data_IF_958244058585
#
_entry.id   IF_958244058585
#
_cell.length_a   1.000
_cell.length_b   1.000
_cell.length_c   1.000
_cell.angle_alpha   90.00
_cell.angle_beta   90.00
_cell.angle_gamma   90.00
#
_symmetry.space_group_name_H-M   'P 1'
#
loop_
_entity.id
_entity.type
_entity.pdbx_description
1 polymer ?
#
# COMPACT_ATOMS: atom_id res chain seq x y z
N UNK A 1 -49.69 7.28 -45.08
CA UNK A 1 -48.51 7.35 -44.86
C UNK A 1 -47.26 7.46 -45.97
N UNK A 2 -47.00 8.96 -45.78
CA UNK A 2 -45.81 9.35 -46.79
C UNK A 2 -44.79 8.01 -46.53
N UNK A 3 -43.74 8.63 -47.96
CA UNK A 3 -42.65 7.54 -47.22
C UNK A 3 -41.86 8.35 -46.45
N UNK A 4 -42.00 9.53 -46.23
CA UNK A 4 -41.27 10.55 -45.04
C UNK A 4 -41.33 10.22 -44.04
N UNK A 5 -42.53 9.93 -43.28
CA UNK A 5 -43.21 9.63 -42.65
C UNK A 5 -42.56 7.78 -41.68
N UNK A 6 -42.33 7.11 -42.42
CA UNK A 6 -41.39 6.30 -42.05
C UNK A 6 -40.40 6.21 -42.37
N UNK A 7 -39.29 7.09 -42.79
CA UNK A 7 -38.38 7.67 -42.88
C UNK A 7 -37.88 8.04 -41.70
N UNK A 8 -38.72 9.02 -40.95
CA UNK A 8 -38.60 9.76 -40.07
C UNK A 8 -38.47 8.60 -38.64
N UNK A 9 -39.72 7.78 -38.94
CA UNK A 9 -39.50 6.26 -37.91
C UNK A 9 -38.30 5.62 -37.68
N UNK A 10 -37.63 5.34 -38.87
CA UNK A 10 -36.93 4.17 -38.69
C UNK A 10 -35.88 5.17 -38.24
N UNK A 11 -35.68 6.86 -38.68
CA UNK A 11 -34.15 7.02 -38.21
C UNK A 11 -34.23 7.57 -36.44
N UNK A 12 -35.77 7.93 -35.24
CA UNK A 12 -35.99 7.56 -34.57
C UNK A 12 -35.44 6.31 -33.60
N UNK A 13 -35.76 5.32 -34.67
CA UNK A 13 -35.44 3.95 -33.86
C UNK A 13 -33.99 3.51 -33.86
N UNK A 14 -33.16 3.95 -35.07
CA UNK A 14 -31.59 3.79 -34.76
C UNK A 14 -31.23 4.52 -34.32
N UNK A 15 -31.67 5.63 -33.73
CA UNK A 15 -31.32 7.17 -32.91
C UNK A 15 -31.57 6.21 -31.47
N UNK A 16 -32.44 5.90 -30.83
CA UNK A 16 -32.56 5.22 -30.02
C UNK A 16 -32.24 3.75 -29.59
N UNK A 17 -31.54 3.02 -30.77
CA UNK A 17 -30.92 1.74 -30.59
C UNK A 17 -29.28 1.93 -30.27
N UNK A 18 -28.89 2.93 -30.77
CA UNK A 18 -27.75 3.63 -31.45
C UNK A 18 -27.28 4.45 -29.72
N UNK A 19 -28.16 5.09 -28.89
CA UNK A 19 -28.13 5.96 -27.85
C UNK A 19 -28.07 4.26 -26.93
N UNK A 20 -28.79 3.08 -26.33
CA UNK A 20 -29.02 2.16 -25.90
C UNK A 20 -27.59 1.64 -25.92
N UNK A 21 -27.01 1.25 -26.76
CA UNK A 21 -25.40 0.71 -27.15
C UNK A 21 -24.48 1.42 -26.36
N UNK A 22 -24.68 2.75 -26.51
CA UNK A 22 -23.69 3.70 -26.34
C UNK A 22 -23.54 4.08 -25.13
N UNK A 23 -24.66 3.67 -24.27
CA UNK A 23 -24.81 3.81 -22.90
C UNK A 23 -24.23 2.45 -22.24
N UNK A 24 -25.48 1.15 -22.74
CA UNK A 24 -24.77 0.29 -21.67
C UNK A 24 -23.11 -0.11 -22.35
N UNK A 25 -22.21 0.03 -23.35
CA UNK A 25 -20.68 0.61 -23.71
C UNK A 25 -20.07 0.78 -22.66
N UNK A 26 -21.29 2.67 -22.03
CA UNK A 26 -20.25 3.45 -20.96
C UNK A 26 -20.52 2.51 -19.57
N UNK A 27 -21.75 1.77 -18.76
CA UNK A 27 -21.57 1.37 -18.39
C UNK A 27 -20.79 -0.05 -18.32
N UNK A 28 -20.57 -0.99 -19.19
CA UNK A 28 -19.77 -1.79 -19.22
C UNK A 28 -18.31 -1.33 -18.85
N UNK A 29 -18.00 0.15 -19.79
CA UNK A 29 -16.45 0.75 -19.42
C UNK A 29 -16.53 0.69 -17.80
N UNK A 30 -17.38 1.86 -17.30
CA UNK A 30 -17.29 1.52 -15.99
C UNK A 30 -17.44 1.07 -14.89
N UNK A 31 -17.99 -0.14 -14.95
CA UNK A 31 -17.65 -1.36 -14.27
C UNK A 31 -16.45 -2.25 -14.66
N UNK A 32 -16.28 -1.76 -15.59
CA UNK A 32 -14.81 -2.33 -16.13
C UNK A 32 -13.56 -1.69 -15.36
N UNK A 33 -13.68 -0.56 -15.28
CA UNK A 33 -12.85 0.52 -14.23
C UNK A 33 -12.70 0.26 -12.95
N UNK A 34 -14.07 0.08 -12.56
CA UNK A 34 -14.13 -0.17 -10.91
C UNK A 34 -13.50 -1.40 -10.90
N UNK A 35 -13.87 -2.93 -11.66
CA UNK A 35 -13.46 -3.85 -11.24
C UNK A 35 -12.14 -3.80 -11.11
N UNK A 36 -11.25 -2.78 -12.22
CA UNK A 36 -9.70 -3.10 -12.17
C UNK A 36 -9.05 -2.08 -10.92
N UNK A 37 -9.73 -1.31 -9.64
CA UNK A 37 -8.92 -0.79 -8.63
C UNK A 37 -8.07 -1.87 -7.93
N UNK A 38 -7.00 -1.95 -7.85
CA UNK A 38 -5.74 -2.68 -7.86
C UNK A 38 -5.74 -2.77 -6.25
N UNK A 39 -5.78 -3.88 -5.60
CA UNK A 39 -6.16 -4.18 -4.28
C UNK A 39 -4.54 -3.55 -3.27
N UNK A 40 -5.24 -2.77 -2.45
CA UNK A 40 -3.79 -1.96 -1.56
C UNK A 40 -2.99 -3.19 -0.78
N UNK A 41 -1.51 -2.67 -0.56
CA UNK A 41 -1.31 -3.69 0.46
C UNK A 41 -1.80 -3.80 1.55
N UNK A 42 -1.72 -4.81 2.35
CA UNK A 42 -1.53 -4.73 3.87
C UNK A 42 -0.65 -4.70 4.75
N UNK A 43 -0.98 -4.04 5.47
CA UNK A 43 0.39 -4.26 6.75
C UNK A 43 -0.36 -4.26 8.14
N UNK A 44 0.42 -5.42 8.85
CA UNK A 44 0.40 -5.41 10.32
C UNK A 44 1.41 -5.07 10.87
N UNK A 45 1.22 -4.39 11.57
CA UNK A 45 1.86 -3.44 12.48
C UNK A 45 1.41 -4.00 14.27
N UNK A 46 2.91 -4.57 14.98
CA UNK A 46 2.97 -5.04 16.31
C UNK A 46 3.60 -3.99 16.74
N UNK A 47 3.25 -3.45 17.97
CA UNK A 47 4.07 -3.02 19.15
C UNK A 47 4.61 -3.44 19.95
N UNK A 48 5.67 -3.52 20.53
CA UNK A 48 6.03 -4.24 22.08
C UNK A 48 6.86 -3.13 22.83
N UNK A 49 6.34 -2.86 24.28
CA UNK A 49 7.25 -2.11 24.53
C UNK A 49 7.96 -3.58 25.54
N UNK A 50 9.41 -3.36 25.34
CA UNK A 50 10.08 -3.99 26.13
C UNK A 50 11.22 -3.32 26.99
N UNK A 51 11.13 -1.47 27.01
CA UNK A 51 11.80 -0.83 28.15
C UNK A 51 10.79 0.57 28.23
N UNK A 52 11.11 1.12 29.38
CA UNK A 52 10.50 2.37 30.02
C UNK A 52 10.86 3.28 28.86
N UNK A 53 9.71 3.86 28.17
CA UNK A 53 10.07 4.94 26.57
C UNK A 53 10.75 4.43 25.62
N UNK A 54 10.89 2.97 25.50
CA UNK A 54 11.14 2.47 24.42
C UNK A 54 10.38 1.03 23.89
N UNK A 55 10.31 1.20 22.19
CA UNK A 55 9.76 0.23 22.16
C UNK A 55 9.52 -0.49 20.78
N UNK A 56 9.61 -1.81 20.62
CA UNK A 56 9.57 -2.63 19.43
C UNK A 56 8.87 -2.59 18.48
N UNK A 57 8.59 -2.43 17.21
CA UNK A 57 7.80 -2.25 16.04
C UNK A 57 7.79 -2.99 15.24
N UNK A 58 7.23 -3.88 14.77
CA UNK A 58 7.52 -5.17 13.90
C UNK A 58 6.44 -4.68 12.80
N UNK A 59 6.56 -4.99 11.66
CA UNK A 59 5.86 -4.18 10.41
C UNK A 59 5.83 -5.27 9.56
N UNK A 60 4.36 -5.86 8.89
CA UNK A 60 4.45 -7.16 8.27
C UNK A 60 4.05 -6.68 6.55
N UNK A 61 4.61 -5.97 5.60
CA UNK A 61 3.68 -5.84 4.60
C UNK A 61 3.72 -6.77 3.78
N UNK A 62 2.33 -7.16 3.07
CA UNK A 62 2.17 -8.21 1.93
C UNK A 62 1.88 -7.34 0.60
N UNK A 63 2.29 -7.78 -0.49
CA UNK A 63 1.95 -7.59 -1.72
C UNK A 63 0.53 -8.38 -2.12
N UNK A 64 -0.47 -8.07 -2.84
CA UNK A 64 -1.56 -8.55 -3.48
C UNK A 64 -1.62 -8.45 -5.19
N UNK A 65 -0.90 -7.89 -5.28
CA UNK A 65 -0.87 -7.72 -6.91
C UNK A 65 0.36 -8.39 -7.72
N UNK A 66 -0.21 -8.04 -9.44
CA UNK A 66 1.43 -8.86 -9.99
C UNK A 66 1.90 -7.83 -10.55
N UNK A 67 2.48 -6.42 -9.74
CA UNK A 67 2.94 -5.35 -9.78
C UNK A 67 4.07 -5.23 -7.88
N UNK A 68 5.36 -5.08 -8.16
CA UNK A 68 5.78 -4.50 -7.00
C UNK A 68 5.78 -3.23 -6.14
N UNK A 69 5.66 -3.10 -5.20
CA UNK A 69 5.67 -2.45 -4.02
C UNK A 69 7.00 -1.60 -2.93
N UNK A 70 6.78 -0.38 -3.68
CA UNK A 70 7.96 0.69 -3.13
C UNK A 70 7.53 0.78 -1.44
N UNK A 71 8.01 0.59 -0.14
CA UNK A 71 7.76 1.25 0.96
C UNK A 71 8.87 2.34 0.76
N UNK A 72 8.45 3.52 1.03
CA UNK A 72 9.01 4.53 1.09
C UNK A 72 9.62 5.44 1.74
N UNK A 73 8.91 5.31 3.23
CA UNK A 73 9.04 6.09 4.87
C UNK A 73 8.06 5.30 5.43
N UNK A 74 8.26 5.55 6.77
CA UNK A 74 7.67 5.26 8.01
C UNK A 74 7.44 6.46 8.52
N UNK A 75 6.07 6.71 9.15
CA UNK A 75 6.12 8.21 9.81
C UNK A 75 5.21 8.11 10.90
N UNK A 76 5.08 9.02 12.26
CA UNK A 76 4.18 9.25 13.45
C UNK A 76 3.57 10.34 12.90
N UNK A 77 2.26 10.27 13.31
CA UNK A 77 1.22 11.38 13.01
C UNK A 77 1.44 12.04 14.79
N UNK A 78 2.23 12.70 14.81
CA UNK A 78 2.72 13.21 16.28
C UNK A 78 4.05 13.86 16.49
N UNK A 79 4.15 14.18 17.86
CA UNK A 79 5.42 14.72 18.24
C UNK A 79 5.81 13.88 19.61
N UNK A 80 7.26 14.04 19.74
CA UNK A 80 7.74 13.36 20.71
C UNK A 80 7.58 11.72 20.64
N UNK A 81 8.37 11.37 19.30
CA UNK A 81 8.05 9.98 19.02
C UNK A 81 9.21 10.11 17.59
N UNK A 82 10.08 9.08 18.08
CA UNK A 82 11.67 9.10 17.19
C UNK A 82 11.92 7.82 16.76
N UNK A 83 11.51 7.10 15.46
CA UNK A 83 12.38 5.89 15.06
C UNK A 83 13.72 5.50 14.75
N UNK A 84 14.15 4.59 14.86
CA UNK A 84 15.37 4.00 14.63
C UNK A 84 15.09 2.89 13.73
N UNK A 85 15.92 2.71 12.57
CA UNK A 85 15.97 1.27 12.12
C UNK A 85 16.89 0.36 12.32
N UNK A 86 15.98 -1.30 12.75
CA UNK A 86 16.98 -1.77 13.54
C UNK A 86 18.27 -2.54 12.69
N UNK A 87 18.23 -2.54 11.67
CA UNK A 87 19.50 -2.81 10.67
C UNK A 87 20.61 -1.76 11.03
N UNK A 88 20.09 -0.90 11.12
CA UNK A 88 21.04 0.27 11.07
C UNK A 88 22.02 0.26 12.43
N UNK A 89 21.24 -0.55 13.53
CA UNK A 89 21.94 -0.72 15.07
C UNK A 89 22.89 -1.77 14.28
N UNK A 90 22.55 -2.55 13.49
CA UNK A 90 23.03 -4.25 13.49
C UNK A 90 24.32 -3.76 13.03
N UNK A 91 24.62 -3.02 11.55
CA UNK A 91 25.30 -2.66 10.60
C UNK A 91 26.92 -1.61 11.70
N UNK A 92 26.26 -1.03 12.92
CA UNK A 92 27.57 -0.41 13.45
C UNK A 92 27.91 -1.23 14.97
N UNK A 93 27.52 -2.89 14.64
CA UNK A 93 28.32 -3.75 15.49
C UNK A 93 28.48 -4.86 14.90
N UNK A 94 29.58 -4.91 14.02
CA UNK A 94 30.22 -6.29 14.07
C UNK A 94 31.25 -7.02 14.96
N UNK A 95 30.79 -6.69 16.42
CA UNK A 95 30.71 -7.13 17.49
C UNK A 95 30.11 -7.66 17.81
N UNK A 96 29.33 -8.71 17.90
CA UNK A 96 28.34 -9.82 18.94
C UNK A 96 27.38 -9.05 20.09
N UNK A 97 27.76 -7.80 20.50
CA UNK A 97 27.18 -6.77 21.47
C UNK A 97 26.19 -5.94 21.58
N UNK A 98 24.79 -5.99 21.70
CA UNK A 98 24.11 -4.84 21.35
C UNK A 98 25.00 -4.26 22.57
N UNK A 99 26.08 -3.17 22.29
CA UNK A 99 26.33 -2.10 22.60
C UNK A 99 25.02 -0.96 22.69
N UNK A 100 24.85 -0.36 23.96
CA UNK A 100 23.66 0.75 23.38
C UNK A 100 24.72 1.85 22.89
N UNK A 101 23.75 1.60 21.48
CA UNK A 101 24.14 3.01 20.64
C UNK A 101 23.33 4.13 21.57
N UNK A 102 23.88 5.10 22.30
CA UNK A 102 23.69 6.21 22.92
C UNK A 102 22.44 6.65 22.00
N UNK A 103 21.13 7.04 22.60
CA UNK A 103 19.83 7.25 21.84
C UNK A 103 20.82 8.65 20.98
N UNK A 104 21.30 9.35 21.53
CA UNK A 104 21.61 10.90 21.12
C UNK A 104 22.44 11.03 19.87
N UNK A 105 22.90 9.96 19.39
CA UNK A 105 23.11 10.00 18.03
C UNK A 105 22.23 10.28 16.56
N UNK A 106 21.16 8.62 17.02
CA UNK A 106 20.13 8.72 16.38
C UNK A 106 18.45 9.71 16.35
N UNK A 107 18.22 9.89 17.56
CA UNK A 107 17.40 10.81 18.00
C UNK A 107 17.24 12.13 17.37
N UNK A 108 16.47 12.34 16.35
CA UNK A 108 16.22 13.66 15.35
C UNK A 108 14.77 13.50 14.54
N UNK A 109 14.42 11.90 14.35
CA UNK A 109 13.71 11.72 13.09
C UNK A 109 12.67 11.12 13.07
N UNK A 110 11.94 12.24 13.45
CA UNK A 110 10.15 11.35 13.85
C UNK A 110 9.70 10.64 12.53
N UNK A 111 10.58 10.52 11.28
CA UNK A 111 9.89 9.83 10.04
C UNK A 111 11.01 9.09 9.85
N UNK A 112 11.58 8.07 9.00
CA UNK A 112 12.69 6.83 8.30
C UNK A 112 12.07 6.86 7.35
N UNK A 113 13.16 7.16 6.15
CA UNK A 113 13.16 7.12 4.65
C UNK A 113 13.78 5.50 4.70
N UNK A 114 13.04 4.16 4.57
CA UNK A 114 13.20 2.84 4.75
C UNK A 114 13.04 2.69 2.85
N UNK A 115 14.52 2.00 1.91
CA UNK A 115 14.30 2.03 0.74
C UNK A 115 14.03 0.03 0.91
N UNK A 116 12.78 -0.28 0.69
CA UNK A 116 12.60 -1.56 1.01
C UNK A 116 11.76 -1.89 -0.36
N UNK A 117 12.02 -3.22 -1.09
CA UNK A 117 10.68 -3.48 -2.65
C UNK A 117 10.05 -4.66 -2.25
N UNK A 118 9.08 -4.87 -2.01
CA UNK A 118 8.07 -5.72 -2.19
C UNK A 118 7.95 -6.37 -3.82
N UNK A 119 8.11 -8.01 -3.79
CA UNK A 119 8.06 -8.64 -4.91
C UNK A 119 6.52 -8.81 -5.22
N UNK A 120 6.52 -9.12 -6.55
CA UNK A 120 5.01 -9.27 -6.98
C UNK A 120 4.62 -10.20 -7.05
N UNK A 121 3.27 -10.48 -6.70
CA UNK A 121 2.56 -11.16 -5.77
C UNK A 121 2.17 -12.41 -7.40
N UNK A 122 2.11 -11.76 -8.43
CA UNK A 122 1.44 -12.66 -9.47
C UNK A 122 0.83 -12.58 -9.48
N UNK A 123 -0.04 -13.43 -10.87
CA UNK A 123 -1.73 -13.18 -11.70
C UNK A 123 -2.73 -14.40 -10.87
N UNK A 124 -2.23 -15.06 -9.75
CA UNK A 124 -3.08 -15.70 -8.90
C UNK A 124 -3.30 -14.79 -7.74
N UNK A 125 -2.47 -13.33 -7.39
CA UNK A 125 -2.54 -12.55 -5.95
C UNK A 125 -3.84 -11.68 -6.12
N UNK A 126 -3.94 -11.21 -7.47
CA UNK A 126 -5.33 -10.52 -8.14
C UNK A 126 -6.96 -11.37 -7.77
N UNK A 127 -6.97 -12.51 -8.69
CA UNK A 127 -7.68 -13.63 -8.11
C UNK A 127 -8.16 -13.92 -6.70
N UNK A 128 -7.23 -14.74 -5.98
CA UNK A 128 -7.23 -15.07 -4.73
C UNK A 128 -7.72 -14.42 -3.22
N UNK A 129 -8.48 -14.27 -2.61
CA UNK A 129 -8.89 -13.75 -1.58
C UNK A 129 -8.13 -14.89 -0.06
N UNK A 130 -8.06 -16.32 -0.62
CA UNK A 130 -7.54 -16.89 0.37
C UNK A 130 -6.30 -16.57 1.11
N UNK A 131 -5.85 -16.66 2.51
CA UNK A 131 -5.30 -16.66 3.21
C UNK A 131 -3.93 -18.04 3.33
N UNK A 132 -3.90 -18.51 2.67
CA UNK A 132 -2.86 -19.37 2.33
C UNK A 132 -2.06 -19.67 0.84
N UNK A 133 -1.84 -18.71 0.29
CA UNK A 133 -1.30 -18.30 -1.16
C UNK A 133 0.14 -17.74 -0.49
N UNK A 134 1.20 -18.23 -0.54
CA UNK A 134 2.70 -17.64 0.40
C UNK A 134 2.97 -16.30 -0.50
N UNK A 135 2.39 -15.17 -0.05
CA UNK A 135 2.67 -13.84 -0.54
C UNK A 135 3.87 -12.96 -0.35
N UNK A 136 4.55 -12.95 -1.21
CA UNK A 136 5.58 -11.85 -1.49
C UNK A 136 5.10 -10.68 0.31
N UNK A 137 6.14 -11.22 0.78
CA UNK A 137 6.05 -10.44 2.16
C UNK A 137 7.38 -9.79 2.73
N UNK A 138 7.74 -8.47 3.57
CA UNK A 138 8.64 -7.74 3.96
C UNK A 138 8.20 -7.78 5.57
N UNK A 139 9.37 -8.12 5.94
CA UNK A 139 9.22 -7.57 7.09
C UNK A 139 10.62 -6.77 7.85
N UNK A 140 9.63 -5.54 8.42
CA UNK A 140 10.73 -4.28 8.78
C UNK A 140 10.67 -4.51 10.45
N UNK A 141 11.90 -4.04 11.38
CA UNK A 141 11.76 -3.42 12.42
C UNK A 141 12.44 -2.73 12.69
N UNK A 142 11.43 -1.66 13.61
CA UNK A 142 12.21 -0.33 14.24
C UNK A 142 12.34 -0.56 15.64
N UNK A 143 12.54 0.54 15.93
CA UNK A 143 12.88 0.73 17.68
C UNK A 143 12.09 2.59 17.58
N UNK A 144 11.36 2.64 18.41
CA UNK A 144 10.52 3.68 18.49
C UNK A 144 11.15 4.21 20.22
N UNK A 145 11.18 5.53 20.21
CA UNK A 145 11.25 6.05 21.29
C UNK A 145 10.31 7.30 21.68
N UNK A 146 9.50 7.17 22.72
CA UNK A 146 8.55 7.96 23.41
C UNK A 146 7.43 7.12 23.19
N UNK A 147 6.24 7.93 23.71
CA UNK A 147 4.81 7.59 23.98
C UNK A 147 4.25 6.99 22.94
N UNK A 148 4.06 6.13 22.00
CA UNK A 148 3.95 5.52 20.68
C UNK A 148 2.08 4.92 20.71
N UNK A 149 1.32 5.58 20.03
CA UNK A 149 0.32 4.82 19.35
C UNK A 149 0.41 4.34 18.28
N UNK A 150 0.03 2.89 18.17
CA UNK A 150 0.22 2.09 16.76
C UNK A 150 -0.75 2.74 15.83
N UNK A 151 -2.07 3.20 16.12
CA UNK A 151 -2.91 4.02 14.90
C UNK A 151 -2.15 5.00 14.45
N UNK A 152 -1.22 5.91 14.81
CA UNK A 152 -0.88 6.60 14.27
C UNK A 152 0.46 6.61 13.62
N UNK A 153 0.89 5.67 13.53
CA UNK A 153 1.92 4.98 12.59
C UNK A 153 1.41 4.94 10.80
N UNK A 154 2.20 5.77 10.10
CA UNK A 154 1.58 5.78 8.57
C UNK A 154 2.94 5.20 7.95
N UNK A 155 2.60 4.38 7.34
CA UNK A 155 3.37 4.13 6.14
C UNK A 155 3.11 4.75 4.87
N UNK A 156 4.15 5.26 4.36
CA UNK A 156 4.22 5.34 2.52
C UNK A 156 4.89 5.03 1.59
N UNK A 157 3.96 4.39 0.95
CA UNK A 157 4.34 3.74 -0.31
C UNK A 157 3.84 3.99 -1.49
N UNK A 158 4.36 3.28 -2.76
CA UNK A 158 3.69 2.96 -3.71
C UNK A 158 3.94 2.10 -4.87
N UNK A 159 3.43 1.84 -5.95
CA UNK A 159 3.39 1.15 -7.10
C UNK A 159 5.08 1.21 -8.17
N UNK A 160 5.81 0.45 -7.93
CA UNK A 160 7.06 0.02 -8.62
C UNK A 160 7.14 0.43 -9.98
N UNK A 161 5.47 0.42 -10.50
CA UNK A 161 5.24 0.87 -11.71
C UNK A 161 4.86 2.39 -12.00
N UNK A 162 5.07 3.19 -11.08
CA UNK A 162 4.81 4.63 -11.22
C UNK A 162 3.29 4.76 -11.32
N UNK A 163 2.47 4.01 -10.97
CA UNK A 163 1.29 4.44 -10.96
C UNK A 163 0.68 4.97 -9.39
N UNK A 164 0.62 6.34 -9.62
CA UNK A 164 0.25 7.04 -8.36
C UNK A 164 -0.88 6.28 -7.38
N UNK A 165 -0.01 5.89 -6.10
CA UNK A 165 -0.98 5.69 -4.59
C UNK A 165 -2.21 6.58 -5.15
#
# INVERSE_FOLDING_TARGET
MDKADIALAVSLVAATFTGWQAYSGHISASAARTALRRKDPTFEISVRSDRPDWSYITIIARNHEPVSININKIAYRGRGVTFINAEDLEENTSLGRCAAIEPSLALSRREISISRIIGAAGDQATRSSAPHVPRPTVHLYLHAHGKLNQERIVIDWSWADGTRR
#
